data_IF_699126458679
#
_entry.id   IF_699126458679
#
_cell.length_a   1.000
_cell.length_b   1.000
_cell.length_c   1.000
_cell.angle_alpha   90.00
_cell.angle_beta   90.00
_cell.angle_gamma   90.00
#
_symmetry.space_group_name_H-M   'P 1'
#
loop_
_entity.id
_entity.type
_entity.pdbx_description
1 polymer ?
#
# COMPACT_ATOMS: atom_id res chain seq x y z
N UNK A 1 -26.51 43.18 37.50
CA UNK A 1 -25.24 41.58 37.75
C UNK A 1 -26.02 40.64 36.53
N UNK A 2 -25.21 40.83 35.42
CA UNK A 2 -25.22 40.32 34.34
C UNK A 2 -23.73 40.08 33.62
N UNK A 3 -23.83 39.24 32.96
CA UNK A 3 -22.52 38.43 31.71
C UNK A 3 -21.97 39.45 31.34
N UNK A 4 -20.96 39.23 30.72
CA UNK A 4 -20.24 39.10 29.59
C UNK A 4 -18.70 38.25 29.37
N UNK A 5 -18.89 37.22 28.78
CA UNK A 5 -17.32 36.21 28.50
C UNK A 5 -16.63 37.16 27.55
N UNK A 6 -15.33 37.61 27.11
CA UNK A 6 -14.67 38.41 26.13
C UNK A 6 -14.19 36.65 25.20
N UNK A 7 -14.92 36.74 24.04
CA UNK A 7 -13.58 36.26 22.63
C UNK A 7 -12.61 36.98 22.53
N UNK A 8 -11.58 36.44 21.72
CA UNK A 8 -10.42 37.29 20.64
C UNK A 8 -9.39 36.56 21.02
N UNK A 9 -8.52 35.93 20.21
CA UNK A 9 -7.07 36.10 19.34
C UNK A 9 -6.09 35.47 20.14
N UNK A 10 -5.25 34.43 19.99
CA UNK A 10 -4.35 33.75 19.89
C UNK A 10 -4.33 33.06 18.80
N UNK A 11 -4.23 32.83 17.35
CA UNK A 11 -4.31 32.00 16.52
C UNK A 11 -3.10 32.30 15.35
N UNK A 12 -2.22 31.52 15.77
CA UNK A 12 -0.81 32.43 15.11
C UNK A 12 -1.22 32.86 13.33
N UNK A 13 -0.98 33.99 13.12
CA UNK A 13 -1.11 34.99 11.81
C UNK A 13 -0.14 34.40 10.96
N UNK A 14 0.62 33.25 10.46
CA UNK A 14 1.03 32.90 9.55
C UNK A 14 1.00 32.27 8.32
N UNK A 15 0.10 32.65 7.89
CA UNK A 15 -0.91 32.03 6.29
C UNK A 15 -0.95 33.40 5.33
N UNK A 16 -0.60 34.55 5.53
CA UNK A 16 -1.17 36.02 5.00
C UNK A 16 0.52 36.71 4.21
N UNK A 17 1.53 35.77 3.62
CA UNK A 17 1.94 36.15 2.75
C UNK A 17 2.49 35.07 1.38
N UNK A 18 1.86 35.77 0.21
CA UNK A 18 1.90 34.70 -0.97
C UNK A 18 3.02 34.47 -1.55
N UNK A 19 4.10 33.60 -1.23
CA UNK A 19 5.14 33.06 -1.14
C UNK A 19 4.63 32.04 -2.66
N UNK A 20 5.23 31.60 -3.09
CA UNK A 20 4.95 31.40 -4.69
C UNK A 20 5.17 29.72 -3.77
N UNK A 21 4.32 28.78 -3.49
CA UNK A 21 4.58 27.22 -3.77
C UNK A 21 5.03 26.82 -5.15
N UNK A 22 5.92 25.82 -5.03
CA UNK A 22 6.69 25.34 -6.65
C UNK A 22 5.23 24.72 -6.86
N UNK A 23 5.03 24.53 -8.30
CA UNK A 23 4.16 23.99 -8.86
C UNK A 23 3.73 22.30 -8.44
N UNK A 24 2.82 21.85 -8.15
CA UNK A 24 2.76 20.41 -8.06
C UNK A 24 3.27 19.54 -9.00
N UNK A 25 3.53 18.10 -8.53
CA UNK A 25 4.45 17.31 -9.85
C UNK A 25 3.38 16.63 -10.42
N UNK A 26 2.05 17.29 -10.81
CA UNK A 26 0.90 16.71 -11.75
C UNK A 26 0.59 18.25 -12.60
N UNK A 27 1.80 19.06 -12.47
CA UNK A 27 1.64 20.67 -12.97
C UNK A 27 2.13 20.51 -14.08
N UNK A 28 3.13 19.91 -14.10
CA UNK A 28 4.28 19.91 -15.44
C UNK A 28 3.08 18.61 -16.47
N UNK A 29 2.68 17.65 -16.25
CA UNK A 29 1.80 17.28 -17.16
C UNK A 29 0.73 17.75 -17.53
N UNK A 30 -0.36 18.58 -16.74
CA UNK A 30 -1.02 19.13 -16.61
C UNK A 30 -0.99 20.21 -18.11
N UNK A 31 0.06 21.20 -17.54
CA UNK A 31 1.00 22.01 -18.21
C UNK A 31 1.25 21.83 -19.90
N UNK A 32 1.52 20.17 -20.05
CA UNK A 32 2.18 19.50 -21.60
C UNK A 32 0.79 19.06 -21.94
N UNK A 33 -0.21 18.92 -21.51
CA UNK A 33 -1.92 18.33 -21.54
C UNK A 33 -2.40 19.50 -22.15
N UNK A 34 -2.40 20.76 -21.62
CA UNK A 34 -2.52 22.14 -22.25
C UNK A 34 -2.36 22.25 -23.19
N UNK A 35 -1.06 22.54 -23.35
CA UNK A 35 -0.14 22.78 -24.62
C UNK A 35 -0.32 21.75 -25.49
N UNK A 36 -1.31 20.67 -25.53
CA UNK A 36 -1.44 19.75 -26.36
C UNK A 36 0.12 18.73 -26.98
N UNK A 37 1.22 19.46 -26.19
CA UNK A 37 2.34 18.91 -26.29
C UNK A 37 2.09 17.52 -25.85
N UNK A 38 2.36 16.13 -26.74
CA UNK A 38 2.52 14.89 -26.84
C UNK A 38 4.12 14.40 -25.87
N UNK A 39 4.58 15.07 -26.21
CA UNK A 39 6.05 14.42 -26.16
C UNK A 39 6.76 14.96 -24.68
N UNK A 40 6.25 16.31 -24.19
CA UNK A 40 6.16 16.63 -22.65
C UNK A 40 5.57 16.44 -22.48
N UNK A 41 4.56 15.61 -21.99
CA UNK A 41 2.88 14.78 -21.66
C UNK A 41 3.69 12.82 -21.27
N UNK A 42 4.40 12.97 -22.11
CA UNK A 42 5.21 11.42 -22.18
C UNK A 42 6.21 11.66 -20.92
N UNK A 43 7.32 12.67 -21.37
CA UNK A 43 8.52 13.37 -20.52
C UNK A 43 7.88 13.47 -18.97
N UNK A 44 6.77 13.88 -19.02
CA UNK A 44 6.20 14.56 -17.86
C UNK A 44 5.88 13.01 -16.72
N UNK A 45 4.93 12.03 -17.36
CA UNK A 45 4.87 10.76 -17.30
C UNK A 45 6.02 10.06 -16.92
N UNK A 46 6.84 10.25 -17.10
CA UNK A 46 8.43 9.53 -16.72
C UNK A 46 8.77 10.37 -15.87
N UNK A 47 9.12 11.62 -15.21
CA UNK A 47 9.32 12.28 -14.72
C UNK A 47 8.42 12.70 -13.43
N UNK A 48 7.50 12.41 -13.48
CA UNK A 48 6.50 12.52 -12.40
C UNK A 48 5.82 11.52 -12.45
N UNK A 49 4.98 11.80 -10.46
CA UNK A 49 3.96 11.00 -10.91
C UNK A 49 2.61 10.78 -11.47
N UNK A 50 1.82 9.80 -11.84
CA UNK A 50 0.37 9.61 -12.18
C UNK A 50 -0.39 9.61 -11.24
N UNK A 51 -2.12 10.06 -10.85
CA UNK A 51 -3.00 9.15 -10.36
C UNK A 51 -3.56 7.91 -10.92
N UNK A 52 -3.59 6.75 -10.54
CA UNK A 52 -4.58 5.73 -11.03
C UNK A 52 -5.53 5.34 -9.83
N UNK A 53 -6.86 5.30 -10.51
CA UNK A 53 -7.66 5.14 -9.65
C UNK A 53 -7.90 3.27 -9.03
N UNK A 54 -8.62 3.33 -8.44
CA UNK A 54 -8.46 2.04 -7.75
C UNK A 54 -10.15 1.60 -7.14
N UNK A 55 -10.00 0.49 -7.43
CA UNK A 55 -11.71 -0.52 -6.93
C UNK A 55 -11.28 -0.77 -5.60
N UNK A 56 -12.19 -0.55 -4.20
CA UNK A 56 -11.96 -1.38 -3.72
C UNK A 56 -12.90 -3.35 -3.87
N UNK A 57 -12.02 -4.09 -3.78
CA UNK A 57 -12.66 -5.61 -3.77
C UNK A 57 -13.68 -5.79 -3.38
N UNK A 58 -14.54 -7.36 -3.38
CA UNK A 58 -15.16 -7.43 -1.79
C UNK A 58 -14.76 -8.09 -1.31
N UNK A 59 -13.47 -8.05 -0.92
CA UNK A 59 -12.46 -8.42 0.28
C UNK A 59 -12.00 -7.24 0.79
N UNK A 60 -11.95 -6.36 0.75
CA UNK A 60 -11.55 -5.04 1.00
C UNK A 60 -10.39 -5.09 0.75
N UNK A 61 -9.91 -5.24 -0.66
CA UNK A 61 -8.26 -5.18 -1.36
C UNK A 61 -8.28 -4.10 -2.34
N UNK A 62 -7.52 -3.20 -2.16
CA UNK A 62 -7.74 -2.01 -3.68
C UNK A 62 -7.18 -3.20 -4.67
N UNK A 63 -7.59 -2.55 -5.73
CA UNK A 63 -7.48 -3.39 -7.02
C UNK A 63 -7.40 -2.18 -8.32
N UNK A 64 -6.42 -1.97 -8.87
CA UNK A 64 -6.34 -0.90 -10.34
C UNK A 64 -7.82 -1.02 -11.16
N UNK A 65 -8.31 0.28 -11.18
CA UNK A 65 -9.51 0.62 -12.32
C UNK A 65 -9.14 0.56 -13.69
N UNK A 66 -9.78 -0.03 -14.27
CA UNK A 66 -9.85 -0.43 -15.62
C UNK A 66 -10.82 0.32 -16.35
N UNK A 67 -11.16 0.75 -17.43
CA UNK A 67 -12.35 1.30 -17.91
C UNK A 67 -12.58 0.54 -18.98
N UNK A 68 -14.12 0.03 -19.74
CA UNK A 68 -14.39 -0.58 -21.21
C UNK A 68 -13.45 0.34 -22.12
N UNK A 69 -13.10 -0.40 -23.05
CA UNK A 69 -12.85 0.77 -24.05
C UNK A 69 -13.74 0.73 -25.30
N UNK A 70 -13.54 1.62 -26.22
CA UNK A 70 -14.77 1.88 -26.96
C UNK A 70 -15.15 0.38 -27.67
N UNK A 71 -16.42 0.70 -28.40
CA UNK A 71 -16.67 -0.61 -28.81
C UNK A 71 -15.63 -0.42 -30.71
N UNK A 72 -15.21 -2.12 -30.67
CA UNK A 72 -14.23 -2.15 -31.59
C UNK A 72 -12.59 -1.88 -31.22
N UNK A 73 -12.46 -1.69 -29.96
CA UNK A 73 -11.50 -1.71 -29.38
C UNK A 73 -10.18 -3.06 -29.66
N UNK A 74 -9.11 -2.86 -29.96
CA UNK A 74 -8.45 -4.21 -29.92
C UNK A 74 -8.20 -4.98 -28.79
N UNK A 75 -8.06 -4.49 -27.76
CA UNK A 75 -8.74 -5.10 -26.09
C UNK A 75 -9.82 -4.21 -25.61
N UNK A 76 -10.66 -5.24 -24.41
CA UNK A 76 -11.48 -4.88 -24.06
C UNK A 76 -11.54 -3.66 -22.98
N UNK A 77 -10.39 -3.11 -22.40
CA UNK A 77 -10.18 -2.36 -21.63
C UNK A 77 -9.03 -1.04 -21.82
N UNK A 78 -9.43 0.29 -21.08
CA UNK A 78 -8.21 1.14 -21.29
C UNK A 78 -8.18 1.43 -19.67
N UNK A 79 -6.63 1.82 -19.45
CA UNK A 79 -6.44 2.77 -18.19
C UNK A 79 -6.22 3.61 -18.22
N UNK A 80 -6.84 4.43 -17.17
CA UNK A 80 -7.15 6.11 -17.00
C UNK A 80 -5.59 6.56 -15.96
N UNK A 81 -4.94 7.58 -16.28
CA UNK A 81 -4.14 8.27 -16.09
C UNK A 81 -4.69 9.23 -15.59
N UNK A 82 -4.48 10.15 -14.32
CA UNK A 82 -4.63 11.52 -14.06
C UNK A 82 -3.60 12.61 -13.35
N UNK A 83 -3.70 13.83 -14.23
CA UNK A 83 -2.69 14.85 -13.55
C UNK A 83 -3.35 14.86 -12.43
N UNK A 84 -3.95 15.40 -11.61
CA UNK A 84 -4.24 15.56 -10.46
C UNK A 84 -6.19 14.57 -10.21
N UNK A 85 -5.89 14.60 -8.47
CA UNK A 85 -7.64 14.50 -7.90
C UNK A 85 -8.66 15.14 -8.15
N UNK A 86 -8.57 16.37 -8.94
CA UNK A 86 -9.62 17.06 -9.43
C UNK A 86 -9.90 16.50 -11.26
N UNK A 87 -9.29 16.45 -11.47
CA UNK A 87 -9.47 15.53 -13.44
C UNK A 87 -10.28 14.15 -12.43
N UNK A 88 -9.38 13.39 -12.03
CA UNK A 88 -9.86 12.19 -11.60
C UNK A 88 -11.80 12.42 -10.95
N UNK A 89 -11.56 13.43 -9.76
CA UNK A 89 -12.84 13.31 -9.43
C UNK A 89 -14.30 13.94 -10.30
N UNK A 90 -13.63 14.86 -11.15
CA UNK A 90 -14.85 15.11 -12.70
C UNK A 90 -14.60 14.25 -13.74
N UNK A 91 -14.10 12.95 -13.07
CA UNK A 91 -14.78 11.81 -14.46
C UNK A 91 -14.77 10.49 -13.79
N UNK A 92 -14.86 10.34 -12.21
CA UNK A 92 -15.65 9.52 -11.83
C UNK A 92 -16.56 9.92 -11.18
N UNK A 93 -17.03 11.12 -11.01
CA UNK A 93 -18.16 11.68 -11.02
C UNK A 93 -18.82 11.15 -9.60
N UNK A 94 -20.19 10.85 -9.36
CA UNK A 94 -20.60 10.29 -7.89
C UNK A 94 -20.35 9.18 -7.40
N UNK A 95 -19.37 8.38 -8.30
CA UNK A 95 -18.79 6.84 -8.23
C UNK A 95 -18.04 6.80 -6.71
N UNK A 96 -18.60 6.04 -5.80
CA UNK A 96 -18.08 5.74 -4.36
C UNK A 96 -16.38 5.04 -4.36
N UNK A 97 -16.29 4.40 -5.50
CA UNK A 97 -14.58 4.05 -5.73
C UNK A 97 -14.19 5.17 -6.09
N UNK A 98 -13.20 5.92 -5.47
CA UNK A 98 -13.20 7.36 -5.28
C UNK A 98 -11.68 7.14 -5.25
N UNK A 99 -10.63 5.92 -4.58
CA UNK A 99 -9.72 5.54 -4.50
C UNK A 99 -8.68 5.52 -5.66
N UNK A 100 -7.72 5.92 -5.09
CA UNK A 100 -6.58 5.91 -5.72
C UNK A 100 -4.92 5.57 -5.31
N UNK A 101 -4.02 5.25 -5.88
CA UNK A 101 -2.80 5.71 -6.00
C UNK A 101 -1.74 6.56 -6.74
N UNK A 102 -0.67 6.90 -6.35
CA UNK A 102 0.36 7.73 -7.28
C UNK A 102 0.93 6.89 -7.67
N UNK A 103 1.37 6.80 -8.76
CA UNK A 103 2.30 5.59 -9.39
C UNK A 103 3.23 6.60 -10.27
N UNK A 104 4.74 5.66 -9.83
CA UNK A 104 6.00 6.38 -10.57
C UNK A 104 5.97 5.52 -11.52
N UNK A 105 7.36 5.79 -12.77
CA UNK A 105 7.78 4.88 -13.70
C UNK A 105 7.81 3.27 -12.78
N UNK A 106 8.65 3.28 -11.79
CA UNK A 106 9.20 2.17 -11.55
C UNK A 106 8.03 1.31 -10.79
N UNK A 107 6.54 1.71 -10.62
CA UNK A 107 5.45 0.53 -10.35
C UNK A 107 4.58 1.11 -11.44
N UNK A 108 4.41 2.11 -12.69
CA UNK A 108 3.46 2.14 -13.41
C UNK A 108 3.72 1.25 -14.50
N UNK A 109 5.74 1.18 -14.82
CA UNK A 109 5.79 0.49 -15.82
C UNK A 109 5.71 -0.90 -16.13
N UNK A 110 5.92 -1.92 -14.67
CA UNK A 110 5.64 -3.34 -14.35
C UNK A 110 4.31 -3.45 -14.48
N UNK A 111 3.52 -2.60 -14.04
CA UNK A 111 2.04 -3.05 -14.30
C UNK A 111 1.76 -2.52 -15.91
N UNK A 112 2.07 -2.05 -16.77
CA UNK A 112 1.90 -1.66 -17.97
C UNK A 112 2.25 -3.26 -18.64
N UNK A 113 3.50 -3.39 -18.34
CA UNK A 113 4.01 -4.52 -19.16
C UNK A 113 3.39 -5.86 -18.58
N UNK A 114 2.56 -5.94 -17.81
CA UNK A 114 1.92 -7.36 -16.74
C UNK A 114 0.55 -7.42 -18.05
N UNK A 115 0.54 -6.28 -17.78
CA UNK A 115 -1.78 -6.58 -18.16
C UNK A 115 -1.95 -5.54 -19.52
N UNK A 116 -0.44 -5.12 -20.59
CA UNK A 116 -0.70 -4.31 -21.42
C UNK A 116 -1.30 -5.42 -22.46
N UNK A 117 -1.62 -6.39 -22.58
CA UNK A 117 -2.33 -7.34 -23.56
C UNK A 117 -4.17 -7.31 -23.07
N UNK A 118 -4.32 -6.66 -22.03
CA UNK A 118 -5.27 -6.58 -21.73
C UNK A 118 -5.87 -5.17 -21.82
N UNK A 119 -5.40 -4.20 -21.97
CA UNK A 119 -5.49 -2.84 -22.50
C UNK A 119 -5.60 -2.32 -23.81
N UNK A 120 -6.17 -1.79 -23.89
CA UNK A 120 -6.34 -1.49 -25.45
C UNK A 120 -5.56 0.23 -25.36
N UNK A 121 -5.30 0.81 -24.75
CA UNK A 121 -4.71 2.26 -24.66
C UNK A 121 -4.57 3.01 -23.36
N UNK A 122 -4.10 3.60 -23.52
CA UNK A 122 -3.86 4.90 -21.85
C UNK A 122 -4.45 5.92 -22.46
N UNK A 123 -5.43 6.16 -21.38
CA UNK A 123 -6.20 7.64 -21.27
C UNK A 123 -5.86 8.65 -20.35
N UNK A 124 -5.31 9.81 -20.83
CA UNK A 124 -5.18 10.89 -19.43
C UNK A 124 -5.38 11.68 -19.39
N UNK A 125 -6.07 12.26 -18.42
CA UNK A 125 -7.74 12.95 -18.26
C UNK A 125 -8.62 12.92 -19.37
N UNK A 126 -9.10 11.59 -18.89
CA UNK A 126 -10.26 11.58 -19.81
C UNK A 126 -11.19 12.62 -19.61
N UNK A 127 -11.34 13.23 -18.23
CA UNK A 127 -12.34 13.92 -18.77
C UNK A 127 -12.21 15.95 -18.57
N UNK A 128 -10.89 15.79 -18.21
CA UNK A 128 -9.72 16.90 -18.60
C UNK A 128 -10.64 18.13 -19.54
N UNK A 129 -10.03 19.04 -19.34
CA UNK A 129 -10.02 20.10 -20.77
C UNK A 129 -8.85 19.65 -22.16
N UNK A 130 -8.32 19.07 -21.78
CA UNK A 130 -6.96 18.61 -22.73
C UNK A 130 -6.95 17.04 -22.70
N UNK A 131 -8.26 15.75 -23.05
CA UNK A 131 -7.38 14.56 -22.94
C UNK A 131 -6.28 14.22 -23.63
N UNK A 132 -5.61 13.16 -23.33
CA UNK A 132 -4.41 12.48 -24.18
C UNK A 132 -4.73 11.34 -24.44
N UNK A 133 -4.58 10.48 -25.29
CA UNK A 133 -4.84 8.87 -25.58
C UNK A 133 -2.99 8.55 -26.21
N UNK A 134 -3.14 7.46 -26.12
CA UNK A 134 -1.29 6.80 -26.02
C UNK A 134 -2.05 5.25 -25.74
N UNK A 135 -0.84 4.47 -26.89
CA UNK A 135 -0.81 2.95 -26.99
C UNK A 135 -0.14 2.66 -25.65
N UNK A 136 0.03 1.31 -24.81
CA UNK A 136 0.81 1.00 -24.28
C UNK A 136 2.37 0.77 -24.48
N UNK A 137 2.52 0.37 -25.62
CA UNK A 137 3.74 0.65 -26.13
C UNK A 137 4.32 2.14 -26.04
N UNK A 138 3.86 3.22 -26.56
CA UNK A 138 4.29 4.35 -26.31
C UNK A 138 4.53 4.85 -24.99
N UNK A 139 3.79 4.41 -23.90
CA UNK A 139 4.04 5.06 -22.31
C UNK A 139 4.79 3.86 -21.91
N UNK A 140 5.10 2.87 -21.83
CA UNK A 140 6.04 1.27 -21.47
C UNK A 140 7.33 2.31 -22.64
N UNK A 141 7.66 2.82 -23.34
CA UNK A 141 8.78 3.14 -24.08
C UNK A 141 9.56 4.20 -23.94
N UNK A 142 8.50 5.22 -23.58
CA UNK A 142 8.79 6.37 -22.38
C UNK A 142 8.90 6.37 -20.89
N UNK A 143 8.63 5.49 -20.15
CA UNK A 143 8.79 4.82 -19.14
C UNK A 143 10.36 4.33 -19.32
N UNK A 144 11.03 3.54 -20.00
CA UNK A 144 11.47 3.09 -20.34
C UNK A 144 13.34 3.62 -20.77
N UNK A 145 12.95 5.14 -21.20
CA UNK A 145 13.98 6.40 -21.13
C UNK A 145 15.08 5.97 -20.07
N UNK A 146 16.45 5.78 -20.92
CA UNK A 146 17.85 5.62 -19.61
C UNK A 146 17.36 6.27 -18.65
N UNK A 147 17.72 5.76 -17.28
CA UNK A 147 17.76 6.97 -16.03
C UNK A 147 19.32 8.00 -16.37
N UNK A 148 18.91 8.72 -15.38
CA UNK A 148 20.46 9.54 -15.81
C UNK A 148 22.15 8.14 -15.10
N UNK A 149 22.34 9.47 -15.32
CA UNK A 149 23.76 8.22 -14.98
C UNK A 149 24.27 7.70 -14.02
N UNK A 150 23.42 8.47 -12.34
CA UNK A 150 24.26 8.00 -11.14
C UNK A 150 23.45 7.49 -10.36
N UNK A 151 22.48 6.39 -11.03
CA UNK A 151 21.63 5.37 -10.43
C UNK A 151 21.80 4.02 -10.56
N UNK A 152 22.35 3.68 -10.98
CA UNK A 152 22.33 1.70 -11.83
C UNK A 152 20.90 0.72 -10.90
N UNK A 153 20.22 1.38 -9.97
CA UNK A 153 19.28 0.80 -9.64
C UNK A 153 17.66 1.27 -9.69
N UNK A 154 17.75 2.23 -10.53
CA UNK A 154 16.84 3.21 -11.06
C UNK A 154 15.49 3.26 -9.67
N UNK A 155 15.63 3.34 -8.34
CA UNK A 155 15.51 3.44 -7.07
C UNK A 155 15.01 4.73 -6.81
N UNK A 156 15.84 5.98 -7.35
CA UNK A 156 15.64 7.22 -6.27
C UNK A 156 16.19 8.06 -7.34
N UNK A 157 15.83 9.74 -6.94
CA UNK A 157 16.44 10.62 -7.60
C UNK A 157 16.76 11.10 -7.02
N UNK A 158 17.75 12.39 -6.95
CA UNK A 158 18.57 13.31 -5.89
C UNK A 158 17.63 13.81 -5.01
N UNK A 159 16.49 13.57 -4.86
CA UNK A 159 15.98 14.50 -4.00
C UNK A 159 15.50 13.85 -2.76
N UNK A 160 15.94 12.24 -2.82
CA UNK A 160 15.48 11.53 -1.43
C UNK A 160 13.90 11.54 -1.30
N UNK A 161 13.37 12.00 -1.68
CA UNK A 161 11.37 12.56 -0.99
C UNK A 161 10.76 11.65 -2.14
N UNK A 162 10.23 10.39 -2.18
CA UNK A 162 9.16 9.35 -2.33
C UNK A 162 7.81 10.14 -2.19
N UNK A 163 7.85 11.18 -2.06
CA UNK A 163 6.21 11.63 -1.91
C UNK A 163 6.54 12.49 -2.78
N UNK A 164 4.69 13.14 -4.01
CA UNK A 164 4.75 14.63 -4.46
C UNK A 164 4.03 15.24 -4.15
N UNK A 165 4.31 16.18 -3.98
CA UNK A 165 3.66 17.82 -3.51
C UNK A 165 2.06 17.43 -3.53
N UNK A 166 1.48 16.22 -4.34
CA UNK A 166 0.19 16.43 -4.11
C UNK A 166 -0.38 14.87 -3.27
N UNK A 167 1.00 14.16 -3.39
CA UNK A 167 0.57 13.06 -2.09
C UNK A 167 1.00 13.94 -0.48
N UNK A 168 1.65 15.18 -0.50
CA UNK A 168 1.88 15.80 0.50
C UNK A 168 0.41 16.89 0.48
N UNK A 169 0.00 17.17 0.08
CA UNK A 169 -1.67 17.72 -0.03
C UNK A 169 -2.64 16.88 0.56
N UNK A 170 -2.61 15.64 0.26
CA UNK A 170 -3.47 14.45 0.58
C UNK A 170 -3.07 14.28 1.99
N UNK A 171 -1.60 14.23 2.52
CA UNK A 171 -1.17 14.00 3.66
C UNK A 171 -1.09 15.50 4.77
N UNK A 172 -1.36 16.50 3.74
CA UNK A 172 -1.78 17.81 4.60
C UNK A 172 -3.03 17.90 4.79
N UNK A 173 -4.24 16.73 3.99
CA UNK A 173 -5.59 17.11 4.36
C UNK A 173 -6.17 15.85 5.86
N UNK A 174 -4.89 15.19 6.16
CA UNK A 174 -4.98 14.00 6.90
C UNK A 174 -5.94 14.09 7.99
N UNK A 175 -5.60 15.32 8.86
CA UNK A 175 -6.26 15.67 9.99
C UNK A 175 -7.26 16.31 9.79
N UNK A 176 -7.89 16.40 8.68
CA UNK A 176 -9.25 17.28 8.08
C UNK A 176 -10.46 16.47 8.48
N UNK A 177 -11.46 17.02 9.40
CA UNK A 177 -12.57 15.99 8.91
C UNK A 177 -13.06 15.17 7.45
N UNK A 178 -12.67 14.19 7.12
CA UNK A 178 -13.00 13.78 5.83
C UNK A 178 -11.92 13.74 4.66
N UNK A 179 -10.65 14.32 5.41
CA UNK A 179 -9.52 13.78 4.34
C UNK A 179 -9.06 12.91 4.22
N UNK A 180 -8.17 12.71 3.03
CA UNK A 180 -7.84 11.37 2.47
C UNK A 180 -6.47 10.70 3.85
N UNK A 181 -6.71 8.87 4.16
CA UNK A 181 -6.67 8.51 4.39
C UNK A 181 -5.68 7.29 3.68
N UNK A 182 -4.61 6.20 4.46
CA UNK A 182 -4.03 5.10 4.24
C UNK A 182 -5.20 4.22 4.66
N UNK A 183 -5.48 3.71 3.32
CA UNK A 183 -6.57 2.37 3.17
C UNK A 183 -5.84 1.18 3.05
N UNK A 184 -4.61 1.21 2.15
CA UNK A 184 -4.00 0.02 1.59
C UNK A 184 -2.57 0.38 1.66
N UNK A 185 -1.75 -0.76 1.05
CA UNK A 185 -0.33 -0.46 0.61
C UNK A 185 -0.02 -1.36 -0.23
N UNK A 186 0.48 -0.80 -1.27
CA UNK A 186 0.87 -1.06 -2.62
C UNK A 186 2.48 -1.89 -3.01
N UNK A 187 2.71 -3.38 -3.19
CA UNK A 187 3.97 -3.57 -3.37
C UNK A 187 4.07 -3.44 -4.44
N UNK A 188 5.32 -2.60 -5.01
CA UNK A 188 6.19 -2.54 -6.27
C UNK A 188 7.06 -3.30 -6.38
N UNK A 189 6.68 -4.83 -6.60
CA UNK A 189 7.76 -5.67 -6.50
C UNK A 189 8.21 -6.03 -7.90
N UNK A 190 9.52 -5.98 -8.21
CA UNK A 190 10.12 -6.62 -9.50
C UNK A 190 9.51 -7.45 -10.06
N UNK A 191 9.82 -7.79 -11.69
CA UNK A 191 9.38 -8.90 -12.13
C UNK A 191 9.66 -10.22 -11.71
N UNK A 192 10.75 -10.19 -11.40
CA UNK A 192 11.99 -11.84 -10.33
C UNK A 192 11.10 -12.29 -9.22
N UNK A 193 10.25 -11.44 -8.65
CA UNK A 193 8.88 -12.03 -7.16
C UNK A 193 8.19 -12.37 -7.47
N UNK A 194 8.13 -13.83 -7.23
CA UNK A 194 6.71 -14.75 -7.21
C UNK A 194 5.92 -14.22 -5.85
N UNK A 195 4.39 -13.46 -6.35
CA UNK A 195 2.86 -12.76 -5.88
C UNK A 195 2.10 -13.75 -5.04
N UNK A 196 1.67 -13.82 -4.50
CA UNK A 196 0.69 -14.81 -3.99
C UNK A 196 -0.04 -13.76 -3.44
N UNK A 197 -1.66 -13.38 -3.81
CA UNK A 197 -2.68 -12.89 -3.10
C UNK A 197 -3.45 -14.05 -2.22
N UNK A 198 -3.44 -13.58 -0.94
CA UNK A 198 -3.88 -14.71 0.18
C UNK A 198 -5.56 -14.34 0.47
N UNK A 199 -6.29 -13.64 0.04
CA UNK A 199 -7.50 -12.97 0.22
C UNK A 199 -8.31 -14.20 -0.63
N UNK A 200 -7.71 -14.93 -1.66
CA UNK A 200 -8.55 -15.40 -2.76
C UNK A 200 -7.96 -17.25 -2.77
N UNK A 201 -8.96 -18.12 -1.77
CA UNK A 201 -8.10 -19.48 -2.05
C UNK A 201 -8.01 -19.90 -3.18
N UNK A 202 -8.57 -19.87 -4.29
CA UNK A 202 -8.89 -20.11 -5.91
C UNK A 202 -7.92 -19.67 -6.25
N UNK A 203 -7.77 -18.35 -6.27
CA UNK A 203 -6.37 -17.70 -6.92
C UNK A 203 -4.60 -17.73 -6.42
N UNK A 204 -4.97 -18.13 -5.20
CA UNK A 204 -4.08 -18.41 -4.36
C UNK A 204 -3.02 -20.02 -4.08
N UNK A 205 -4.41 -20.90 -4.68
CA UNK A 205 -3.97 -22.17 -5.42
C UNK A 205 -3.17 -22.35 -6.43
N UNK A 206 -3.86 -21.11 -7.80
CA UNK A 206 -3.37 -21.38 -9.49
C UNK A 206 -2.20 -20.78 -9.36
N UNK A 207 -1.94 -19.79 -8.69
CA UNK A 207 -0.54 -18.93 -8.19
C UNK A 207 1.08 -19.52 -7.49
N UNK A 208 0.32 -20.77 -6.68
CA UNK A 208 1.40 -21.22 -6.17
C UNK A 208 1.48 -22.53 -6.96
N UNK A 209 0.40 -23.07 -7.68
CA UNK A 209 1.12 -24.20 -8.65
C UNK A 209 1.71 -23.31 -10.40
N UNK A 210 1.54 -22.59 -10.25
CA UNK A 210 2.41 -21.96 -11.43
C UNK A 210 3.86 -21.47 -10.97
N UNK A 211 4.23 -20.81 -9.50
CA UNK A 211 5.37 -20.72 -9.30
C UNK A 211 6.38 -21.83 -8.58
N UNK A 212 5.81 -22.84 -8.53
CA UNK A 212 6.43 -24.58 -8.48
C UNK A 212 6.35 -24.96 -9.70
N UNK A 213 5.90 -24.96 -10.67
CA UNK A 213 5.47 -25.46 -12.30
C UNK A 213 7.16 -24.38 -12.52
N UNK A 214 6.58 -23.08 -12.57
CA UNK A 214 8.73 -22.21 -12.53
C UNK A 214 9.61 -22.24 -12.13
N UNK A 215 9.61 -22.99 -10.94
CA UNK A 215 10.76 -23.02 -9.99
C UNK A 215 11.54 -24.32 -10.43
N UNK A 216 10.77 -25.40 -10.55
CA UNK A 216 10.70 -26.53 -11.18
C UNK A 216 10.94 -26.89 -12.55
N UNK A 217 10.87 -26.07 -13.23
CA UNK A 217 11.05 -26.11 -14.74
C UNK A 217 12.23 -26.79 -15.31
N UNK A 218 13.24 -26.32 -14.23
CA UNK A 218 14.82 -27.36 -15.01
C UNK A 218 14.77 -28.50 -14.12
N UNK A 219 13.69 -28.44 -13.43
CA UNK A 219 13.64 -30.31 -13.22
C UNK A 219 13.00 -31.17 -13.59
N UNK A 220 13.61 -32.49 -14.34
CA UNK A 220 13.25 -33.45 -15.10
C UNK A 220 11.74 -34.06 -14.14
N UNK A 221 11.41 -35.04 -15.26
CA UNK A 221 9.78 -35.92 -14.75
C UNK A 221 10.30 -36.22 -13.29
N UNK A 222 11.10 -36.86 -12.65
CA UNK A 222 11.87 -37.70 -11.21
C UNK A 222 11.44 -36.85 -9.85
N UNK A 223 11.12 -35.28 -10.76
CA UNK A 223 10.75 -34.05 -9.48
C UNK A 223 8.97 -34.05 -8.75
N UNK A 224 8.70 -35.09 -9.53
CA UNK A 224 7.11 -35.33 -8.88
C UNK A 224 6.50 -35.22 -7.62
N UNK A 225 7.19 -35.86 -6.86
CA UNK A 225 7.29 -35.79 -5.39
C UNK A 225 7.66 -34.42 -4.26
N UNK A 226 8.86 -33.98 -5.09
CA UNK A 226 9.29 -32.81 -4.88
C UNK A 226 8.45 -31.34 -4.94
N UNK A 227 7.89 -31.52 -6.20
CA UNK A 227 6.91 -30.25 -6.64
C UNK A 227 5.66 -30.52 -5.79
N UNK A 228 5.45 -31.64 -5.36
CA UNK A 228 3.74 -32.11 -4.65
C UNK A 228 4.52 -31.49 -3.51
N UNK A 229 5.40 -31.76 -2.45
CA UNK A 229 5.51 -31.40 -1.43
C UNK A 229 5.72 -29.76 -1.02
N UNK A 230 6.66 -29.27 -1.96
CA UNK A 230 6.61 -27.62 -1.95
C UNK A 230 5.74 -26.67 -2.30
N UNK A 231 4.79 -27.73 -3.00
CA UNK A 231 3.07 -26.84 -3.50
C UNK A 231 2.42 -26.90 -2.07
N UNK A 232 2.24 -28.29 -1.56
CA UNK A 232 1.58 -28.71 0.10
C UNK A 232 2.19 -27.40 1.15
N UNK A 233 3.59 -26.90 1.12
CA UNK A 233 3.83 -26.37 1.90
C UNK A 233 3.96 -25.38 1.59
N UNK A 234 3.91 -24.57 0.52
CA UNK A 234 3.79 -23.03 0.19
C UNK A 234 2.34 -22.51 0.04
N UNK A 235 1.27 -23.93 0.63
CA UNK A 235 -0.15 -23.41 0.80
C UNK A 235 -0.14 -23.62 2.00
N UNK A 236 0.01 -24.54 2.38
CA UNK A 236 0.46 -24.51 4.49
C UNK A 236 0.62 -23.40 4.82
N UNK A 237 1.66 -22.48 4.28
CA UNK A 237 2.14 -21.44 4.69
C UNK A 237 1.50 -19.85 4.00
N UNK A 238 1.04 -19.66 3.20
CA UNK A 238 0.02 -19.23 2.73
C UNK A 238 -1.52 -19.16 3.82
N UNK A 239 -2.40 -20.02 4.28
CA UNK A 239 -2.98 -20.56 4.82
C UNK A 239 -2.72 -19.71 6.27
N UNK A 240 -1.37 -20.01 6.58
CA UNK A 240 -1.41 -19.78 8.26
C UNK A 240 -1.14 -18.11 8.14
N UNK A 241 -0.54 -17.52 7.15
CA UNK A 241 -0.39 -16.26 7.05
C UNK A 241 -1.18 -15.44 6.92
N UNK A 242 -2.64 -15.69 5.98
CA UNK A 242 -4.00 -15.17 5.66
C UNK A 242 -4.78 -15.68 7.30
N UNK A 243 -4.50 -16.98 7.85
CA UNK A 243 -5.06 -16.83 9.34
C UNK A 243 -4.29 -15.93 10.27
N UNK A 244 -3.85 -15.06 10.03
CA UNK A 244 -2.79 -14.33 10.64
C UNK A 244 -3.19 -12.84 10.35
N UNK A 245 -3.90 -12.60 9.56
CA UNK A 245 -4.31 -11.32 8.92
C UNK A 245 -3.17 -11.05 7.55
N UNK A 246 -2.38 -11.85 6.86
CA UNK A 246 -1.59 -11.58 6.13
C UNK A 246 -2.35 -10.76 4.59
N UNK A 247 -2.12 -10.08 3.60
CA UNK A 247 -2.74 -9.71 2.89
C UNK A 247 -2.22 -10.13 1.11
N UNK A 248 -0.55 -10.35 1.48
CA UNK A 248 -0.08 -10.70 0.18
C UNK A 248 1.11 -11.20 0.93
N UNK A 249 1.49 -12.53 -0.02
CA UNK A 249 2.77 -13.33 -0.18
C UNK A 249 3.81 -12.92 -1.06
N UNK A 250 5.01 -12.97 -0.97
CA UNK A 250 6.09 -12.54 -2.40
C UNK A 250 7.32 -13.52 -1.88
N UNK A 251 7.91 -13.90 -2.94
CA UNK A 251 8.94 -14.93 -2.58
C UNK A 251 10.17 -14.26 -3.96
N UNK A 252 11.41 -14.82 -3.02
CA UNK A 252 12.03 -13.93 -3.93
C UNK A 252 13.31 -15.09 -4.38
N UNK A 253 13.20 -15.83 -5.40
CA UNK A 253 14.71 -16.60 -5.73
C UNK A 253 15.54 -16.41 -6.54
N UNK A 254 16.66 -15.90 -6.62
CA UNK A 254 16.91 -15.72 -7.73
C UNK A 254 18.76 -16.88 -7.35
N UNK A 255 19.21 -17.12 -8.39
CA UNK A 255 20.62 -18.55 -8.60
C UNK A 255 21.38 -17.30 -8.59
N UNK A 256 22.25 -17.40 -6.84
CA UNK A 256 23.70 -17.27 -6.98
C UNK A 256 25.02 -17.57 -7.30
N UNK A 257 26.18 -17.09 -7.50
CA UNK A 257 27.12 -18.08 -7.61
C UNK A 257 27.81 -18.98 -6.80
N UNK A 258 27.51 -18.35 -5.50
CA UNK A 258 27.86 -19.27 -4.22
C UNK A 258 26.87 -19.87 -3.73
N UNK A 259 25.53 -19.29 -3.75
CA UNK A 259 24.44 -19.71 -2.83
C UNK A 259 23.10 -18.95 -3.82
N UNK A 260 21.69 -19.85 -3.82
CA UNK A 260 21.10 -18.75 -4.39
C UNK A 260 20.21 -18.17 -3.00
N UNK A 261 19.67 -16.90 -3.40
CA UNK A 261 19.17 -15.80 -2.67
C UNK A 261 18.08 -16.23 -2.70
N UNK A 262 17.20 -16.39 -1.34
CA UNK A 262 16.26 -16.26 -0.57
C UNK A 262 15.46 -15.66 0.19
N UNK A 263 14.05 -15.12 -0.27
CA UNK A 263 13.88 -13.77 0.38
C UNK A 263 12.24 -14.18 0.53
N UNK A 264 11.58 -14.24 1.49
CA UNK A 264 10.48 -14.28 1.61
C UNK A 264 9.55 -12.97 2.58
N UNK A 265 8.51 -12.46 1.45
CA UNK A 265 7.60 -11.60 2.38
C UNK A 265 6.40 -11.40 2.59
N UNK A 266 5.86 -11.22 3.88
CA UNK A 266 4.65 -11.24 3.58
C UNK A 266 3.81 -9.85 4.18
N UNK A 267 3.06 -8.98 3.68
CA UNK A 267 2.38 -7.80 3.85
C UNK A 267 1.40 -8.43 4.68
N UNK A 268 0.75 -7.61 5.93
CA UNK A 268 -0.43 -7.73 6.99
C UNK A 268 -0.64 -5.96 6.92
N UNK A 269 -1.79 -5.86 7.30
CA UNK A 269 -2.63 -4.82 7.35
C UNK A 269 -3.26 -4.76 8.60
N UNK A 270 -3.09 -4.35 9.56
CA UNK A 270 -3.78 -3.69 10.55
C UNK A 270 -4.75 -2.49 10.65
N UNK A 271 -5.93 -2.69 10.23
CA UNK A 271 -6.88 -1.70 10.97
C UNK A 271 -7.02 -1.19 12.59
N UNK A 272 -6.47 -0.41 13.19
CA UNK A 272 -6.54 -0.12 14.19
C UNK A 272 -8.03 0.97 14.75
N UNK A 273 -8.36 1.79 14.13
CA UNK A 273 -9.38 1.96 14.50
C UNK A 273 -8.70 3.79 14.91
N UNK A 274 -9.64 4.82 15.04
CA UNK A 274 -9.03 6.17 15.74
C UNK A 274 -8.26 5.47 16.92
N UNK A 275 -7.36 6.71 17.28
CA UNK A 275 -5.99 6.58 18.16
C UNK A 275 -7.00 7.10 19.57
N UNK A 276 -6.81 5.86 20.21
CA UNK A 276 -7.40 6.45 21.61
C UNK A 276 -5.86 6.92 22.57
N UNK A 277 -6.21 8.26 23.47
CA UNK A 277 -5.31 8.88 24.01
C UNK A 277 -4.35 9.15 23.04
N UNK A 278 -3.01 9.85 24.28
CA UNK A 278 -2.25 10.68 24.11
C UNK A 278 -0.51 9.79 22.89
N UNK A 279 -0.75 8.46 22.61
CA UNK A 279 0.27 7.90 21.77
C UNK A 279 -0.41 7.19 20.59
N UNK A 280 0.31 7.21 19.66
CA UNK A 280 0.43 6.67 17.81
C UNK A 280 0.35 5.38 18.33
N UNK A 281 -0.92 4.19 17.30
CA UNK A 281 0.04 3.01 17.30
C UNK A 281 0.82 2.53 16.93
N UNK A 282 1.85 3.63 16.57
CA UNK A 282 3.00 2.59 16.10
C UNK A 282 3.81 3.49 17.67
N UNK A 283 3.59 4.21 18.20
CA UNK A 283 4.14 4.54 19.25
C UNK A 283 3.69 3.03 20.44
N UNK A 284 2.71 2.88 20.50
CA UNK A 284 2.04 1.39 21.20
C UNK A 284 3.40 0.20 20.90
N UNK A 285 2.71 0.24 19.42
CA UNK A 285 3.89 -0.52 18.73
C UNK A 285 5.47 -1.07 19.02
N UNK A 286 5.97 0.37 18.91
CA UNK A 286 7.19 0.64 19.41
C UNK A 286 7.58 -0.49 20.98
N UNK A 287 6.89 0.61 21.85
CA UNK A 287 6.58 0.23 23.40
C UNK A 287 6.75 -1.23 23.76
N UNK A 288 5.82 -2.05 23.14
CA UNK A 288 5.80 -3.10 23.23
C UNK A 288 6.83 -3.95 22.77
N UNK A 289 7.49 -3.66 21.36
CA UNK A 289 8.58 -4.60 20.82
C UNK A 289 9.88 -4.27 21.79
N UNK A 290 9.73 -3.18 22.47
CA UNK A 290 11.41 -2.78 23.29
C UNK A 290 11.11 -3.33 24.46
N UNK A 291 9.76 -3.85 25.24
CA UNK A 291 10.01 -4.74 26.01
C UNK A 291 10.13 -5.83 26.23
N UNK A 292 10.30 -6.74 24.77
CA UNK A 292 10.07 -7.88 24.28
C UNK A 292 11.31 -8.27 23.59
N UNK A 293 12.48 -7.09 23.51
CA UNK A 293 13.66 -7.45 22.58
C UNK A 293 14.91 -7.90 23.71
N UNK A 294 15.48 -9.06 22.39
CA UNK A 294 16.40 -9.79 22.95
C UNK A 294 18.01 -9.55 22.53
N UNK A 295 18.79 -9.40 23.37
CA UNK A 295 19.89 -8.91 23.22
C UNK A 295 20.82 -8.68 21.93
N UNK A 296 20.70 -9.45 20.76
CA UNK A 296 21.15 -9.36 19.42
C UNK A 296 19.75 -8.75 18.54
N UNK A 297 18.66 -8.47 18.94
CA UNK A 297 17.42 -7.16 18.25
C UNK A 297 17.82 -6.06 18.29
N UNK A 298 17.39 -5.62 17.42
CA UNK A 298 17.64 -3.86 17.18
C UNK A 298 15.92 -3.90 16.38
N UNK A 299 15.93 -2.46 16.92
CA UNK A 299 14.45 -1.87 16.43
C UNK A 299 15.33 -0.86 16.28
N UNK A 300 14.95 0.18 15.12
CA UNK A 300 14.95 1.56 14.66
C UNK A 300 14.12 2.08 14.09
N UNK A 301 13.46 3.41 14.59
CA UNK A 301 12.52 4.18 14.05
C UNK A 301 13.13 5.22 13.09
N UNK A 302 12.51 5.16 12.16
CA UNK A 302 12.83 6.14 11.04
C UNK A 302 11.57 7.48 10.50
N UNK A 303 11.86 8.58 10.63
CA UNK A 303 11.02 9.34 10.18
C UNK A 303 10.57 9.68 8.47
N UNK A 304 10.04 9.53 7.87
CA UNK A 304 9.91 9.40 6.44
C UNK A 304 8.71 10.73 5.85
N UNK A 305 9.24 11.42 4.88
CA UNK A 305 7.49 12.25 4.23
C UNK A 305 6.80 10.94 4.25
N UNK A 306 6.88 9.83 4.42
CA UNK A 306 5.68 8.93 3.93
C UNK A 306 4.80 8.57 5.09
N UNK A 307 5.70 8.90 6.36
CA UNK A 307 4.84 8.56 7.85
C UNK A 307 6.22 7.90 8.39
N UNK A 308 6.01 7.80 9.80
CA UNK A 308 6.97 6.82 10.82
C UNK A 308 7.45 5.63 10.46
N UNK A 309 8.57 4.84 10.38
CA UNK A 309 8.64 3.56 10.53
C UNK A 309 9.46 3.00 11.14
N UNK A 310 9.18 1.25 11.92
CA UNK A 310 9.79 0.95 12.66
C UNK A 310 10.66 -0.19 12.10
N UNK A 311 11.73 -0.71 12.19
CA UNK A 311 12.24 -1.58 11.32
C UNK A 311 12.37 -2.84 12.57
N UNK A 312 12.14 -3.50 13.17
CA UNK A 312 12.52 -4.58 14.41
C UNK A 312 13.42 -5.36 13.18
N UNK A 313 14.39 -5.85 13.81
CA UNK A 313 15.44 -6.79 12.98
C UNK A 313 15.61 -7.98 14.05
N UNK A 314 16.12 -9.25 13.58
CA UNK A 314 16.12 -10.46 14.98
C UNK A 314 16.32 -11.61 14.16
N UNK A 315 17.22 -12.32 15.07
CA UNK A 315 17.45 -13.74 14.50
C UNK A 315 16.42 -14.65 14.70
N UNK A 316 16.01 -15.37 14.04
CA UNK A 316 14.98 -16.66 14.43
C UNK A 316 15.71 -18.30 13.72
N UNK A 317 14.63 -19.04 14.15
CA UNK A 317 14.74 -20.26 13.34
C UNK A 317 13.65 -20.90 12.79
N UNK A 318 14.44 -21.70 11.56
CA UNK A 318 13.19 -22.32 10.85
C UNK A 318 12.58 -23.34 11.45
N UNK A 319 11.37 -23.21 10.75
CA UNK A 319 10.19 -24.55 11.30
C UNK A 319 10.84 -25.84 11.14
N UNK A 320 10.53 -26.70 12.37
CA UNK A 320 10.73 -27.87 12.45
C UNK A 320 10.44 -28.99 11.97
N UNK A 321 8.88 -28.72 10.77
CA UNK A 321 8.34 -29.43 10.22
C UNK A 321 8.81 -29.55 8.82
N UNK A 322 9.79 -28.61 8.68
CA UNK A 322 10.66 -28.77 7.48
C UNK A 322 12.10 -29.08 7.40
N UNK A 323 12.10 -29.45 8.72
CA UNK A 323 14.13 -29.94 9.20
C UNK A 323 14.73 -28.17 9.01
N UNK A 324 14.06 -27.27 9.39
CA UNK A 324 14.67 -26.43 9.67
C UNK A 324 14.98 -25.62 11.41
N UNK A 325 14.83 -26.47 11.59
CA UNK A 325 14.75 -26.20 13.51
C UNK A 325 16.14 -25.49 13.92
N UNK A 326 17.48 -25.95 12.47
CA UNK A 326 18.88 -25.70 13.18
C UNK A 326 19.18 -24.60 11.97
N UNK A 327 18.19 -23.72 11.37
CA UNK A 327 18.51 -23.31 10.24
C UNK A 327 18.50 -21.97 10.96
N UNK A 328 19.53 -21.43 11.05
CA UNK A 328 19.07 -19.65 11.37
C UNK A 328 18.57 -18.71 10.26
N UNK A 329 17.41 -17.68 11.03
CA UNK A 329 16.86 -16.88 9.64
C UNK A 329 17.14 -16.08 10.47
N UNK A 330 17.21 -14.90 9.61
CA UNK A 330 17.11 -13.39 9.57
C UNK A 330 15.67 -13.00 9.57
N UNK A 331 15.11 -12.00 10.56
CA UNK A 331 13.77 -12.02 10.52
C UNK A 331 13.94 -10.69 10.20
N UNK A 332 12.92 -9.55 9.48
CA UNK A 332 13.10 -8.26 9.41
C UNK A 332 11.84 -7.87 9.13
N UNK A 333 10.99 -6.93 10.31
CA UNK A 333 9.72 -6.82 10.52
C UNK A 333 9.98 -4.91 9.80
N UNK A 334 8.98 -4.73 9.32
CA UNK A 334 8.62 -3.03 8.94
C UNK A 334 7.28 -2.78 9.39
N UNK A 335 7.46 -2.20 10.30
CA UNK A 335 5.72 -1.45 10.78
C UNK A 335 5.58 -0.01 10.47
N UNK A 336 5.26 0.62 9.10
CA UNK A 336 5.03 1.47 8.87
C UNK A 336 3.57 2.14 9.07
N UNK A 337 3.26 3.04 9.58
CA UNK A 337 2.35 4.19 10.25
C UNK A 337 1.38 4.48 8.86
N UNK A 338 0.38 4.05 8.52
CA UNK A 338 -0.85 4.48 7.61
C UNK A 338 -0.98 6.11 7.63
N UNK A 339 -1.18 6.94 6.73
CA UNK A 339 -1.76 8.30 6.77
C UNK A 339 -2.80 8.16 7.39
N UNK A 340 -3.24 9.27 7.96
CA UNK A 340 -4.71 9.24 9.04
C UNK A 340 -4.20 8.35 10.60
N UNK A 341 -3.44 8.06 10.55
CA UNK A 341 -2.70 7.21 11.92
C UNK A 341 -3.65 6.14 12.50
N UNK A 342 -4.67 5.50 11.64
CA UNK A 342 -6.03 4.34 12.05
C UNK A 342 -5.21 3.36 11.90
N UNK A 343 -4.33 2.97 11.00
CA UNK A 343 -3.89 1.79 10.63
C UNK A 343 -2.51 1.47 10.41
N UNK A 344 -1.80 0.05 10.53
CA UNK A 344 -0.35 0.04 10.45
C UNK A 344 -0.23 -1.16 9.55
N UNK A 345 0.60 -1.02 8.74
CA UNK A 345 1.05 -1.99 7.28
C UNK A 345 2.32 -2.30 8.25
N UNK A 346 2.23 -3.90 8.22
CA UNK A 346 3.51 -4.61 8.30
C UNK A 346 4.20 -5.69 7.92
N UNK A 347 5.42 -5.21 7.09
CA UNK A 347 6.00 -6.04 5.82
C UNK A 347 7.16 -6.91 7.06
N UNK A 348 6.47 -8.46 6.72
CA UNK A 348 7.91 -9.17 7.78
C UNK A 348 8.67 -10.22 6.71
N UNK A 349 9.61 -9.81 6.74
CA UNK A 349 10.80 -10.60 5.74
C UNK A 349 10.99 -11.87 6.45
N UNK A 350 11.34 -13.10 5.78
CA UNK A 350 12.16 -14.17 6.45
C UNK A 350 13.54 -14.37 5.20
N UNK A 351 14.57 -14.34 5.82
CA UNK A 351 15.83 -15.36 5.10
C UNK A 351 16.26 -16.16 5.91
N UNK A 352 17.06 -17.32 4.97
CA UNK A 352 18.16 -17.90 5.33
C UNK A 352 19.43 -17.47 5.62
N UNK A 353 19.96 -16.25 4.86
CA UNK A 353 21.05 -15.52 4.69
C UNK A 353 21.72 -14.64 5.73
N UNK A 354 21.66 -15.61 6.70
CA UNK A 354 22.47 -14.58 8.28
C UNK A 354 23.82 -14.00 7.76
N UNK A 355 24.24 -15.05 6.78
CA UNK A 355 25.81 -14.53 6.80
C UNK A 355 26.00 -13.37 5.58
N UNK A 356 25.41 -12.67 5.35
CA UNK A 356 25.03 -11.59 4.26
C UNK A 356 23.88 -10.09 4.50
N UNK A 357 23.62 -10.19 6.55
CA UNK A 357 22.75 -9.74 6.95
C UNK A 357 22.87 -8.37 6.40
N UNK A 358 23.92 -7.57 6.29
CA UNK A 358 24.14 -5.91 5.63
C UNK A 358 23.36 -6.00 3.97
N UNK A 359 23.85 -6.44 3.44
CA UNK A 359 22.92 -7.01 1.98
C UNK A 359 21.81 -6.81 2.14
N UNK A 360 21.40 -8.16 2.84
CA UNK A 360 19.95 -8.19 3.00
C UNK A 360 18.76 -7.05 3.56
N UNK A 361 19.21 -6.28 4.72
CA UNK A 361 18.57 -5.22 4.85
C UNK A 361 18.77 -4.26 4.11
N UNK A 362 19.37 -3.78 3.21
CA UNK A 362 19.75 -3.03 2.17
C UNK A 362 18.96 -3.64 1.22
N UNK A 363 18.24 -4.53 0.68
CA UNK A 363 17.18 -5.38 0.04
C UNK A 363 16.22 -5.10 0.35
N UNK A 364 16.32 -5.15 1.43
CA UNK A 364 14.54 -4.95 2.48
C UNK A 364 14.52 -3.82 2.42
N UNK A 365 15.14 -2.73 3.09
CA UNK A 365 14.74 -1.52 2.95
C UNK A 365 14.69 -0.60 1.27
N UNK A 366 15.12 -1.24 0.53
CA UNK A 366 14.76 -1.03 -0.49
C UNK A 366 13.06 -1.12 -1.02
N UNK A 367 12.98 -2.77 -1.11
CA UNK A 367 11.75 -3.14 -1.14
C UNK A 367 10.24 -2.25 -0.40
N UNK A 368 11.06 -1.87 0.78
CA UNK A 368 9.61 -0.38 1.79
C UNK A 368 9.75 0.62 1.08
N UNK A 369 10.86 1.28 0.35
CA UNK A 369 10.91 2.53 0.11
C UNK A 369 10.83 2.02 -1.66
N UNK A 370 10.19 1.53 -2.15
CA UNK A 370 9.13 1.13 -3.59
C UNK A 370 7.99 0.65 -3.10
N UNK A 371 6.82 1.12 -1.48
CA UNK A 371 5.90 0.98 -1.57
C UNK A 371 5.23 2.04 -2.04
N UNK A 372 3.72 1.71 -2.17
CA UNK A 372 3.38 3.09 -2.61
C UNK A 372 1.70 3.38 -1.46
N UNK A 373 1.64 3.95 -0.62
CA UNK A 373 0.21 4.41 -0.33
C UNK A 373 -1.07 4.59 -0.54
N UNK A 374 -1.99 3.38 -0.72
CA UNK A 374 -3.54 3.84 -1.33
C UNK A 374 -4.41 4.60 -0.55
N UNK A 375 -4.64 5.68 -1.52
CA UNK A 375 -5.41 6.64 -0.62
C UNK A 375 -6.57 6.17 -0.71
N UNK A 376 -7.48 7.14 0.34
CA UNK A 376 -9.38 7.00 0.07
C UNK A 376 -9.74 7.91 0.89
N UNK A 377 -10.28 8.34 0.66
CA UNK A 377 -11.27 9.20 1.65
C UNK A 377 -12.28 8.61 2.71
N UNK A 378 -12.44 8.40 4.34
CA UNK A 378 -13.84 7.75 4.95
C UNK A 378 -14.85 7.95 3.96
N UNK A 379 -15.86 6.88 3.65
CA UNK A 379 -16.97 7.08 3.28
C UNK A 379 -17.76 7.84 4.29
N UNK A 380 -18.46 9.13 3.99
CA UNK A 380 -19.55 9.90 4.79
C UNK A 380 -20.39 9.51 5.23
N UNK A 381 -20.85 8.11 4.79
CA UNK A 381 -22.22 7.29 5.04
C UNK A 381 -21.76 6.07 5.22
N UNK A 382 -21.21 5.52 6.65
CA UNK A 382 -21.95 4.61 7.58
C UNK A 382 -22.77 5.10 8.08
N UNK A 383 -24.39 4.95 7.86
CA UNK A 383 -25.98 5.39 8.14
C UNK A 383 -25.10 4.55 9.76
N UNK A 384 -25.46 5.55 10.74
CA UNK A 384 -25.68 5.31 12.13
C UNK A 384 -26.47 3.83 12.23
N UNK A 385 -25.80 2.81 12.60
CA UNK A 385 -27.27 1.73 12.62
C UNK A 385 -27.98 1.94 13.20
N UNK A 386 -29.73 1.78 12.11
CA UNK A 386 -30.50 2.27 12.54
C UNK A 386 -31.18 1.85 14.32
N UNK A 387 -31.05 2.50 15.31
CA UNK A 387 -31.18 2.71 16.47
C UNK A 387 -32.05 1.39 17.18
N UNK A 388 -31.08 0.27 17.05
CA UNK A 388 -31.94 -0.46 17.79
C UNK A 388 -33.11 -0.25 18.70
N UNK A 389 -33.97 -0.76 18.85
CA UNK A 389 -35.25 -0.25 19.64
C UNK A 389 -34.75 -0.17 20.81
N UNK A 390 -34.69 0.41 21.93
CA UNK A 390 -34.48 0.57 23.07
C UNK A 390 -34.90 -0.47 23.77
N UNK A 391 -34.06 -2.02 24.08
CA UNK A 391 -34.61 -3.10 24.93
C UNK A 391 -35.02 -2.36 26.03
N UNK A 392 -35.98 -2.79 27.00
CA UNK A 392 -36.90 -2.19 27.83
C UNK A 392 -35.52 -2.86 28.81
N UNK A 393 -35.02 -1.85 29.60
CA UNK A 393 -34.57 -2.19 31.47
C UNK A 393 -35.50 -3.22 31.88
N UNK A 394 -34.85 -4.04 32.24
CA UNK A 394 -35.12 -5.02 33.61
C UNK A 394 -35.82 -3.82 34.71
N UNK A 395 -36.85 -3.89 34.84
CA UNK A 395 -37.06 -3.32 36.09
C UNK A 395 -36.85 -3.90 37.64
N UNK A 396 -36.17 -2.83 37.98
CA UNK A 396 -35.65 -3.38 39.24
C UNK A 396 -36.37 -3.24 40.20
N UNK A 397 -36.84 -4.56 40.89
CA UNK A 397 -37.43 -4.42 42.11
C UNK A 397 -37.47 -3.32 43.53
N UNK A 398 -38.47 -2.56 43.69
CA UNK A 398 -38.13 -1.59 44.44
C UNK A 398 -38.74 -2.17 45.91
N UNK A 399 -37.89 -1.73 47.17
CA UNK A 399 -37.99 -2.88 48.00
C UNK A 399 -38.92 -1.59 48.77
N UNK A 400 -40.57 -2.31 49.32
CA UNK A 400 -41.45 -1.89 50.05
C UNK A 400 -40.76 -1.12 51.50
N UNK A 401 -41.81 -0.37 51.36
CA UNK A 401 -41.97 0.83 52.26
C UNK A 401 -43.51 0.29 53.02
N UNK A 402 -43.27 0.18 54.10
CA UNK A 402 -44.58 0.24 54.94
C UNK A 402 -45.98 0.95 54.81
N UNK A 403 -46.89 -0.28 54.53
CA UNK A 403 -48.40 0.70 54.60
C UNK A 403 -48.46 1.35 56.19
N UNK A 404 -49.09 2.79 56.30
CA UNK A 404 -49.41 3.66 57.71
C UNK A 404 -51.45 2.71 57.66
N UNK A 405 -51.26 1.94 58.63
CA UNK A 405 -52.59 1.44 59.51
C UNK A 405 -53.57 2.06 59.57
N UNK A 406 -55.02 1.83 59.65
CA UNK A 406 -56.06 2.81 60.89
C UNK A 406 -56.93 3.28 59.22
N UNK A 407 -58.22 3.00 60.11
CA UNK A 407 -58.88 2.23 60.89
C UNK A 407 -60.00 1.64 60.63
#
# INVERSE_FOLDING_TARGET
MSDEFPAGDDFPRALADGQNLPPGPGAALGEALAAGDRAAALAAIHDGPVLVPHLEREDGTPQVRVFPAPDGSAAPYELCLFSSARTLEAFLGEDPGREFTLRRRDSLAPFLRRHGATLARVVVDPAGPHPMTATVDEVVAALDAAPPADDPTGLFDETGSGISGEALHALGTVDDPGGYRGIGLELNLPEHWAVIELDEPEKRERQVRDIVKQQTATLGDRSAPLRRDLREKLLETAEKAESAGGKVMAYLLLPGKEATLALNLTLYWHDLGPEAGSSSHLQRIQNRIEGELGPEDALTRTETLSGPFLRHVRLGRGNEEVGGQDLPLLLVDYWAEAPGRQSVARLSFSTPHVGIRDEMLRLTDKVLFSTEWILGRPDLEAPAAPDQPSTPQPSTPQPDAPQPAVP
#
